data_IF_176133010009
#
_entry.id   IF_176133010009
#
_cell.length_a   1.000
_cell.length_b   1.000
_cell.length_c   1.000
_cell.angle_alpha   90.00
_cell.angle_beta   90.00
_cell.angle_gamma   90.00
#
_symmetry.space_group_name_H-M   'P 1'
#
loop_
_entity.id
_entity.type
_entity.pdbx_description
1 polymer ?
#
# COMPACT_ATOMS: atom_id res chain seq x y z
N UNK A 1 19.42 18.18 17.64
CA UNK A 1 18.14 17.89 17.67
C UNK A 1 17.98 18.34 19.18
N UNK A 2 17.16 19.65 19.63
CA UNK A 2 17.17 20.18 20.83
C UNK A 2 15.99 19.25 21.69
N UNK A 3 16.50 19.10 22.65
CA UNK A 3 15.71 18.15 23.89
C UNK A 3 13.97 19.02 24.10
N UNK A 4 13.66 20.51 23.65
CA UNK A 4 12.42 21.19 22.94
C UNK A 4 11.81 20.54 22.42
N UNK A 5 12.40 20.04 20.79
CA UNK A 5 12.08 19.55 19.76
C UNK A 5 11.53 18.08 20.06
N UNK A 6 11.95 17.63 20.56
CA UNK A 6 11.94 15.67 21.23
C UNK A 6 10.21 15.96 22.33
N UNK A 7 9.89 16.78 23.29
CA UNK A 7 8.69 17.31 23.90
C UNK A 7 7.77 18.12 22.96
N UNK A 8 7.99 18.59 21.88
CA UNK A 8 6.60 18.69 20.67
C UNK A 8 6.10 17.96 20.15
N UNK A 9 7.11 16.57 19.79
CA UNK A 9 6.75 15.84 18.80
C UNK A 9 6.15 14.83 19.71
N UNK A 10 6.27 14.62 21.02
CA UNK A 10 6.13 14.05 22.01
C UNK A 10 4.04 14.25 22.41
N UNK A 11 4.09 15.88 22.59
CA UNK A 11 2.82 16.10 22.41
C UNK A 11 1.73 16.31 21.59
N UNK A 12 2.06 16.06 20.37
CA UNK A 12 2.02 16.04 19.38
C UNK A 12 1.35 14.54 18.89
N UNK A 13 1.85 13.66 19.74
CA UNK A 13 1.54 12.13 19.56
C UNK A 13 0.47 11.94 20.10
N UNK A 14 0.03 12.50 21.38
CA UNK A 14 -1.02 12.34 22.16
C UNK A 14 -2.50 12.72 21.75
N UNK A 15 -2.06 13.22 20.29
CA UNK A 15 -3.26 14.37 19.50
C UNK A 15 -3.39 13.46 18.27
N UNK A 16 -3.05 12.83 17.71
CA UNK A 16 -3.31 12.25 16.52
C UNK A 16 -3.70 10.63 16.54
N UNK A 17 -4.87 10.59 15.72
CA UNK A 17 -5.49 9.80 15.20
C UNK A 17 -4.89 8.25 15.27
N UNK A 18 -6.34 7.40 15.55
CA UNK A 18 -5.38 5.93 16.09
C UNK A 18 -4.46 5.23 14.81
N UNK A 19 -5.21 5.46 13.70
CA UNK A 19 -4.30 5.03 12.82
C UNK A 19 -3.13 5.45 12.05
N UNK A 20 -3.14 6.87 12.26
CA UNK A 20 -1.79 7.73 12.47
C UNK A 20 -0.49 6.57 13.12
N UNK A 21 -1.21 6.58 14.32
CA UNK A 21 -0.22 5.76 15.80
C UNK A 21 -0.06 4.57 14.63
N UNK A 22 -0.40 3.82 14.29
CA UNK A 22 -0.46 2.47 13.83
C UNK A 22 0.67 2.71 12.80
N UNK A 23 0.56 3.67 11.50
CA UNK A 23 1.25 3.89 10.46
C UNK A 23 2.93 4.14 10.94
N UNK A 24 3.03 5.45 12.01
CA UNK A 24 4.12 5.59 12.76
C UNK A 24 4.73 4.39 13.45
N UNK A 25 4.16 3.36 13.77
CA UNK A 25 4.50 2.54 14.55
C UNK A 25 5.00 0.91 13.11
N UNK A 26 4.63 1.12 12.15
CA UNK A 26 4.70 0.28 11.06
C UNK A 26 6.25 0.81 10.36
N UNK A 27 6.22 2.25 9.90
CA UNK A 27 7.51 3.24 10.02
C UNK A 27 8.82 2.81 10.57
N UNK A 28 8.28 2.97 12.20
CA UNK A 28 8.97 2.37 12.99
C UNK A 28 10.07 1.16 13.22
N UNK A 29 8.83 0.11 12.60
CA UNK A 29 9.53 -1.62 12.39
C UNK A 29 10.17 -1.51 11.27
N UNK A 30 10.01 -0.73 9.99
CA UNK A 30 10.73 -0.70 8.81
C UNK A 30 12.23 -0.48 8.83
N UNK A 31 11.70 0.82 9.94
CA UNK A 31 13.15 1.21 9.78
C UNK A 31 13.43 2.70 9.67
N UNK A 32 12.14 3.21 9.52
CA UNK A 32 12.41 4.77 9.22
C UNK A 32 11.67 5.56 10.65
N UNK A 33 13.23 5.95 10.74
CA UNK A 33 13.09 7.24 12.16
C UNK A 33 13.10 8.60 11.84
N UNK A 34 13.40 8.84 10.40
CA UNK A 34 13.28 10.45 9.90
C UNK A 34 12.26 10.32 8.78
N UNK A 35 11.34 11.45 9.07
CA UNK A 35 10.80 11.47 8.30
C UNK A 35 9.66 12.98 8.39
N UNK A 36 9.31 13.43 7.58
CA UNK A 36 8.34 14.62 7.36
C UNK A 36 7.41 14.28 7.97
N UNK A 37 6.39 15.04 8.96
CA UNK A 37 5.23 14.87 9.83
C UNK A 37 4.19 14.67 8.23
N UNK A 38 4.09 14.97 7.14
CA UNK A 38 3.18 14.69 6.15
C UNK A 38 3.01 13.51 5.58
N UNK A 39 3.54 12.79 5.83
CA UNK A 39 4.31 11.58 5.08
C UNK A 39 3.42 10.25 6.00
N UNK A 40 3.18 10.72 7.14
CA UNK A 40 2.12 9.88 7.41
C UNK A 40 0.42 10.56 7.41
N UNK A 41 0.01 11.43 6.89
CA UNK A 41 -1.15 11.81 6.49
C UNK A 41 -1.03 11.28 5.14
N UNK A 42 -0.03 11.18 3.72
CA UNK A 42 0.13 10.91 2.94
C UNK A 42 -0.38 9.21 2.72
N UNK A 43 0.37 8.69 3.49
CA UNK A 43 0.43 6.81 3.70
C UNK A 43 -1.22 6.76 4.57
N UNK A 44 -2.20 7.27 5.69
CA UNK A 44 -3.21 7.44 5.47
C UNK A 44 -4.00 7.95 4.56
N UNK A 45 -4.04 8.74 4.08
CA UNK A 45 -4.45 8.92 2.53
C UNK A 45 -4.62 7.43 1.39
N UNK A 46 -3.14 7.15 1.25
CA UNK A 46 -3.23 5.81 0.85
C UNK A 46 -4.14 4.82 1.12
N UNK A 47 -3.85 4.70 2.16
CA UNK A 47 -4.39 3.47 2.55
C UNK A 47 -6.18 3.37 2.98
N UNK A 48 -6.75 5.00 2.93
CA UNK A 48 -8.21 4.84 3.23
C UNK A 48 -8.62 5.06 1.42
N UNK A 49 -8.02 5.38 0.63
CA UNK A 49 -8.27 5.27 -0.80
C UNK A 49 -7.90 3.85 -1.45
N UNK A 50 -7.33 3.07 -1.08
CA UNK A 50 -7.02 1.38 -1.19
C UNK A 50 -8.13 0.91 -0.96
N UNK A 51 -8.06 0.92 0.52
CA UNK A 51 -9.34 -0.08 1.00
C UNK A 51 -10.41 0.26 0.11
N UNK A 52 -11.06 2.08 0.48
CA UNK A 52 -12.13 1.79 -0.53
C UNK A 52 -12.16 1.23 -1.78
N UNK A 53 -11.20 1.38 -2.91
CA UNK A 53 -11.40 0.81 -3.88
C UNK A 53 -11.26 -0.40 -4.31
N UNK A 54 -10.79 -1.08 -3.08
CA UNK A 54 -11.04 -2.57 -2.71
C UNK A 54 -12.49 -3.25 -2.38
N UNK A 55 -13.11 -2.27 -1.59
CA UNK A 55 -14.10 -2.39 -1.41
C UNK A 55 -15.25 -2.12 -2.27
N UNK A 56 -15.02 -1.06 -3.12
CA UNK A 56 -16.10 -0.84 -4.42
C UNK A 56 -15.79 -1.57 -5.74
N UNK A 57 -14.98 -2.53 -5.72
CA UNK A 57 -14.54 -3.87 -6.96
C UNK A 57 -15.13 -5.19 -5.65
N UNK A 58 -15.13 -5.06 -4.72
CA UNK A 58 -15.88 -6.24 -3.65
C UNK A 58 -16.75 -6.68 -4.25
N UNK A 59 -17.81 -5.31 -3.43
CA UNK A 59 -19.34 -5.13 -4.09
C UNK A 59 -19.92 -5.47 -5.20
N UNK A 60 -19.12 -4.90 -6.17
CA UNK A 60 -19.46 -5.04 -7.63
C UNK A 60 -19.38 -6.89 -8.12
N UNK A 61 -18.22 -7.40 -7.69
CA UNK A 61 -18.68 -9.14 -7.44
C UNK A 61 -19.35 -9.48 -6.66
N UNK A 62 -19.51 -9.04 -5.30
CA UNK A 62 -20.77 -9.71 -4.97
C UNK A 62 -22.05 -9.67 -5.13
N UNK A 63 -22.21 -8.18 -6.12
CA UNK A 63 -23.49 -8.19 -6.94
C UNK A 63 -23.41 -9.10 -8.04
N UNK A 64 -22.55 -9.14 -9.20
CA UNK A 64 -22.61 -10.41 -10.04
C UNK A 64 -22.67 -11.28 -9.78
N UNK A 65 -22.38 -11.94 -8.52
CA UNK A 65 -23.08 -13.28 -7.94
C UNK A 65 -24.13 -13.13 -7.56
N UNK A 66 -25.26 -12.24 -7.47
CA UNK A 66 -26.24 -11.96 -6.46
C UNK A 66 -26.26 -12.08 -5.21
N UNK A 67 -25.01 -11.98 -4.41
CA UNK A 67 -24.85 -12.24 -3.10
C UNK A 67 -25.55 -11.00 -2.61
N UNK A 68 -25.87 -10.95 -1.58
CA UNK A 68 -26.61 -9.49 -0.42
C UNK A 68 -25.18 -8.68 0.09
N UNK A 69 -24.64 -9.59 0.36
CA UNK A 69 -23.24 -9.28 1.50
C UNK A 69 -21.85 -9.51 0.86
N UNK A 70 -21.20 -8.93 1.19
CA UNK A 70 -19.79 -9.30 0.46
C UNK A 70 -18.80 -10.17 1.33
N UNK A 71 -18.56 -11.12 0.73
CA UNK A 71 -18.03 -12.43 1.75
C UNK A 71 -16.30 -12.45 1.53
N UNK A 72 -15.67 -13.46 1.46
CA UNK A 72 -14.09 -13.21 2.12
C UNK A 72 -13.50 -13.66 0.73
N UNK A 73 -14.21 -14.27 -0.33
CA UNK A 73 -14.12 -14.56 -1.92
C UNK A 73 -14.15 -13.27 -2.49
N UNK A 74 -14.92 -12.48 -2.30
CA UNK A 74 -15.15 -11.59 -3.36
C UNK A 74 -14.22 -10.45 -2.92
N UNK A 75 -13.72 -10.45 -1.87
CA UNK A 75 -12.33 -9.32 -1.41
C UNK A 75 -11.25 -10.06 -1.83
N UNK A 76 -11.00 -11.00 -1.69
CA UNK A 76 -9.73 -11.99 -1.95
C UNK A 76 -9.72 -11.24 -3.52
N UNK A 77 -10.59 -11.47 -4.14
CA UNK A 77 -10.82 -11.35 -5.99
C UNK A 77 -10.25 -10.00 -5.79
N UNK A 78 -10.76 -9.28 -5.11
CA UNK A 78 -10.81 -7.51 -5.69
C UNK A 78 -9.20 -7.36 -5.29
N UNK A 79 -8.50 -8.40 -4.23
CA UNK A 79 -6.93 -7.54 -3.87
C UNK A 79 -6.21 -8.21 -5.22
N UNK A 80 -6.76 -9.27 -5.56
CA UNK A 80 -5.97 -9.81 -6.21
C UNK A 80 -5.90 -8.78 -7.80
N UNK A 81 -7.21 -8.60 -8.27
CA UNK A 81 -7.21 -7.88 -9.71
C UNK A 81 -6.48 -6.42 -9.43
N UNK A 82 -6.83 -5.51 -8.21
CA UNK A 82 -6.04 -4.75 -7.69
C UNK A 82 -4.48 -4.66 -7.97
N UNK A 83 -3.82 -6.05 -7.29
CA UNK A 83 -2.47 -5.97 -7.56
C UNK A 83 -1.82 -5.59 -8.75
N UNK A 84 -2.57 -6.75 -9.85
CA UNK A 84 -2.70 -7.23 -11.75
C UNK A 84 -2.17 -5.75 -11.84
N UNK A 85 -3.54 -4.87 -11.30
CA UNK A 85 -3.05 -3.43 -12.50
C UNK A 85 -2.70 -2.33 -11.74
N UNK A 86 -2.00 -2.41 -10.72
CA UNK A 86 -1.47 -1.40 -10.01
C UNK A 86 0.10 -1.44 -9.58
N UNK A 87 0.65 -2.72 -9.47
CA UNK A 87 1.87 -2.89 -9.27
C UNK A 87 2.28 -4.20 -10.08
N UNK A 88 3.00 -3.28 -10.81
CA UNK A 88 4.19 -4.45 -11.75
C UNK A 88 5.27 -4.66 -10.97
N UNK A 89 4.91 -6.04 -11.83
CA UNK A 89 6.65 -6.89 -10.86
C UNK A 89 7.53 -6.62 -12.26
N UNK A 90 8.87 -6.21 -11.95
CA UNK A 90 9.88 -6.59 -12.99
C UNK A 90 9.54 -7.98 -13.73
N UNK A 91 9.80 -8.06 -15.26
CA UNK A 91 9.84 -9.12 -15.59
C UNK A 91 11.11 -10.18 -14.97
N UNK A 92 10.28 -11.29 -15.22
CA UNK A 92 11.19 -12.50 -14.88
C UNK A 92 12.43 -12.61 -15.52
N UNK A 93 13.61 -12.75 -14.38
CA UNK A 93 14.94 -12.68 -15.06
C UNK A 93 15.27 -14.02 -16.51
N UNK A 94 14.19 -14.69 -16.12
CA UNK A 94 14.35 -15.98 -17.27
C UNK A 94 14.00 -15.34 -18.96
N UNK A 95 13.26 -14.12 -18.65
CA UNK A 95 13.04 -13.22 -19.66
C UNK A 95 13.55 -12.49 -20.19
N UNK A 96 14.01 -11.64 -19.28
CA UNK A 96 14.81 -10.79 -19.86
C UNK A 96 16.45 -11.29 -19.82
N UNK A 97 16.87 -12.76 -19.98
CA UNK A 97 17.91 -13.80 -20.48
C UNK A 97 17.49 -13.92 -22.01
N UNK A 98 15.83 -14.47 -22.04
CA UNK A 98 15.41 -14.64 -23.63
C UNK A 98 15.47 -13.85 -24.50
N UNK A 99 15.15 -12.61 -23.84
CA UNK A 99 15.10 -11.06 -24.61
C UNK A 99 16.47 -10.86 -24.87
N UNK A 100 17.34 -10.34 -23.81
CA UNK A 100 18.91 -10.34 -24.38
C UNK A 100 19.61 -11.34 -25.44
N UNK A 101 19.53 -12.62 -25.08
CA UNK A 101 20.15 -13.77 -26.33
C UNK A 101 19.75 -12.91 -27.67
N UNK A 102 18.17 -12.97 -27.83
CA UNK A 102 17.25 -12.44 -29.25
C UNK A 102 18.19 -11.32 -29.72
N UNK A 103 18.02 -10.28 -28.61
CA UNK A 103 18.68 -8.94 -29.05
C UNK A 103 20.11 -8.70 -29.29
N UNK A 104 21.18 -9.63 -28.95
CA UNK A 104 22.65 -9.46 -28.75
C UNK A 104 22.92 -10.25 -29.96
N UNK A 105 22.20 -11.51 -30.53
CA UNK A 105 22.70 -11.91 -31.72
C UNK A 105 23.01 -11.02 -32.80
N UNK A 106 22.12 -10.13 -33.02
CA UNK A 106 22.38 -9.35 -34.15
C UNK A 106 23.33 -8.16 -33.94
N UNK A 107 24.52 -8.02 -34.74
CA UNK A 107 25.67 -6.84 -34.65
C UNK A 107 24.92 -5.84 -34.39
#
# INVERSE_FOLDING_TARGET
MSEKDKAKVNAQMKHLPKDAQVIMSIMKEVGITEYEPRVVNQLLEFTYRYVTSVMDDARVFANHAKKKTIDLDDVRLAVQMQLDKSFTSPPPREVLLELARVKNVNP
#
